data_IF_773211081030
#
_entry.id   IF_773211081030
#
_cell.length_a   1.000
_cell.length_b   1.000
_cell.length_c   1.000
_cell.angle_alpha   90.00
_cell.angle_beta   90.00
_cell.angle_gamma   90.00
#
_symmetry.space_group_name_H-M   'P 1'
#
loop_
_entity.id
_entity.type
_entity.pdbx_description
1 polymer ?
#
# COMPACT_ATOMS: atom_id res chain seq x y z
N UNK A 1 -3.37 -6.68 -5.85
CA UNK A 1 -4.37 -7.99 -6.60
C UNK A 1 -3.26 -9.52 -6.02
N UNK A 2 -4.01 -9.91 -5.03
CA UNK A 2 -3.26 -11.39 -4.74
C UNK A 2 -3.92 -11.91 -5.67
N UNK A 3 -3.16 -12.55 -6.44
CA UNK A 3 -3.44 -13.85 -8.06
C UNK A 3 -4.62 -14.25 -7.76
N UNK A 4 -5.16 -14.87 -6.66
CA UNK A 4 -6.50 -16.05 -6.21
C UNK A 4 -7.30 -15.15 -4.57
N UNK A 5 -8.47 -15.80 -4.55
CA UNK A 5 -9.13 -15.17 -2.99
C UNK A 5 -8.15 -15.38 -2.27
N UNK A 6 -7.90 -16.61 -1.72
CA UNK A 6 -7.03 -17.18 -0.86
C UNK A 6 -5.97 -16.41 -0.57
N UNK A 7 -5.06 -16.42 -1.65
CA UNK A 7 -4.14 -15.10 -1.27
C UNK A 7 -4.44 -13.82 -1.09
N UNK A 8 -5.24 -13.14 -1.51
CA UNK A 8 -5.85 -12.26 -1.09
C UNK A 8 -6.81 -11.82 0.35
N UNK A 9 -6.98 -13.03 0.81
CA UNK A 9 -7.59 -13.42 2.49
C UNK A 9 -6.78 -13.25 3.22
N UNK A 10 -5.34 -14.23 2.85
CA UNK A 10 -4.30 -14.58 3.93
C UNK A 10 -3.80 -13.29 3.88
N UNK A 11 -3.14 -12.81 2.89
CA UNK A 11 -2.36 -11.50 3.17
C UNK A 11 -3.08 -10.27 3.39
N UNK A 12 -4.52 -9.90 3.38
CA UNK A 12 -4.98 -9.24 4.21
C UNK A 12 -4.43 -9.20 5.82
N UNK A 13 -5.37 -10.43 6.23
CA UNK A 13 -5.21 -11.15 7.54
C UNK A 13 -3.64 -10.79 8.17
N UNK A 14 -2.94 -11.64 7.16
CA UNK A 14 -1.27 -11.38 8.10
C UNK A 14 -0.90 -9.63 8.22
N UNK A 15 -1.46 -8.47 6.96
CA UNK A 15 -1.28 -7.53 7.37
C UNK A 15 -2.05 -6.76 8.12
N UNK A 16 -2.99 -7.56 8.61
CA UNK A 16 -4.02 -6.91 9.64
C UNK A 16 -3.09 -7.17 10.63
N UNK A 17 -2.78 -8.63 11.49
CA UNK A 17 -2.33 -8.80 12.71
C UNK A 17 -0.74 -8.26 12.48
N UNK A 18 -0.21 -8.02 11.43
CA UNK A 18 1.19 -7.10 12.19
C UNK A 18 1.51 -5.74 11.96
N UNK A 19 0.19 -5.32 11.22
CA UNK A 19 0.12 -3.60 11.64
C UNK A 19 -0.40 -3.52 13.05
N UNK A 20 -1.50 -4.17 13.53
CA UNK A 20 -1.87 -4.09 14.84
C UNK A 20 -0.48 -5.02 15.76
N UNK A 21 0.48 -5.63 15.48
CA UNK A 21 1.40 -6.09 16.62
C UNK A 21 2.26 -4.59 16.42
N UNK A 22 3.08 -3.94 15.24
CA UNK A 22 3.77 -2.90 14.94
C UNK A 22 3.28 -1.88 16.01
N UNK A 23 1.83 -1.41 15.60
CA UNK A 23 1.11 -0.10 16.62
C UNK A 23 1.33 -0.59 17.91
N UNK A 24 0.65 -1.46 18.31
CA UNK A 24 0.95 -1.84 19.65
C UNK A 24 2.35 -1.99 20.30
N UNK A 25 3.44 -2.56 19.80
CA UNK A 25 4.58 -2.75 20.29
C UNK A 25 5.59 -1.32 20.26
N UNK A 26 5.24 -0.42 19.45
CA UNK A 26 5.63 0.98 19.53
C UNK A 26 6.88 1.05 19.47
N UNK A 27 7.87 0.02 18.95
CA UNK A 27 9.01 -0.42 19.05
C UNK A 27 10.32 0.75 18.58
N UNK A 28 9.43 1.03 17.34
CA UNK A 28 10.25 2.06 16.58
C UNK A 28 9.93 3.56 16.31
N UNK A 29 10.30 4.23 15.60
CA UNK A 29 9.63 5.37 14.58
C UNK A 29 8.94 4.88 13.80
N UNK A 30 9.41 3.59 12.57
CA UNK A 30 8.77 3.12 11.89
C UNK A 30 7.29 2.55 12.05
N UNK A 31 6.94 1.96 13.47
CA UNK A 31 5.95 1.50 13.73
C UNK A 31 4.96 2.18 13.71
N UNK A 32 5.01 3.45 14.44
CA UNK A 32 3.43 4.30 14.36
C UNK A 32 3.18 5.14 13.04
N UNK A 33 3.73 5.06 11.72
CA UNK A 33 3.27 5.63 10.22
C UNK A 33 3.02 4.12 9.68
N UNK A 34 4.19 2.92 9.34
CA UNK A 34 4.09 1.88 8.96
C UNK A 34 2.93 0.75 8.86
N UNK A 35 2.88 0.78 10.28
CA UNK A 35 1.56 0.25 11.28
C UNK A 35 0.51 0.76 10.31
N UNK A 36 0.26 1.51 10.92
CA UNK A 36 -1.00 2.43 9.76
C UNK A 36 -1.44 2.37 8.50
N UNK A 37 0.02 2.39 7.99
CA UNK A 37 0.25 2.52 6.64
C UNK A 37 -0.43 1.04 5.46
N UNK A 38 0.60 -0.22 6.59
CA UNK A 38 0.23 -1.22 6.28
C UNK A 38 -1.60 -1.71 6.46
N UNK A 39 -2.06 -1.48 7.55
CA UNK A 39 -3.72 -1.64 7.66
C UNK A 39 -4.21 -0.52 6.70
N UNK A 40 -3.95 0.40 6.23
CA UNK A 40 -4.80 1.26 5.19
C UNK A 40 -4.15 0.43 3.94
N UNK A 41 -3.80 -0.38 3.72
CA UNK A 41 -2.88 -0.92 2.55
C UNK A 41 -3.31 -2.82 2.36
N UNK A 42 -3.52 -2.97 3.72
CA UNK A 42 -4.60 -4.54 3.51
C UNK A 42 -6.00 -4.29 3.33
N UNK A 43 -6.92 -3.20 3.72
CA UNK A 43 -7.92 -2.71 2.89
C UNK A 43 -7.97 -2.68 1.37
N UNK A 44 -7.26 -2.62 0.36
CA UNK A 44 -7.08 -3.11 -1.03
C UNK A 44 -7.11 -4.62 -1.10
N UNK A 45 -6.49 -5.80 -0.12
CA UNK A 45 -6.65 -7.22 -0.25
C UNK A 45 -7.91 -7.42 0.27
N UNK A 46 -8.82 -6.82 1.16
CA UNK A 46 -9.88 -7.11 1.08
C UNK A 46 -10.74 -6.75 0.46
N UNK A 47 -10.56 -5.75 -0.27
CA UNK A 47 -11.19 -5.16 -1.73
C UNK A 47 -10.82 -6.02 -2.99
N UNK A 48 -10.00 -6.78 -3.13
CA UNK A 48 -9.40 -7.98 -4.43
C UNK A 48 -10.06 -9.11 -3.25
N UNK A 49 -10.50 -9.45 -2.20
CA UNK A 49 -10.79 -10.75 -1.85
C UNK A 49 -12.68 -10.47 -2.30
N UNK A 50 -13.62 -9.71 -2.13
CA UNK A 50 -14.54 -9.45 -2.65
C UNK A 50 -14.67 -9.38 -3.71
N UNK A 51 -14.12 -8.62 -4.89
CA UNK A 51 -13.99 -8.60 -6.02
C UNK A 51 -13.52 -10.27 -6.78
N UNK A 52 -12.95 -11.20 -6.35
CA UNK A 52 -12.57 -12.38 -6.07
C UNK A 52 -13.72 -13.24 -5.91
N UNK A 53 -14.29 -13.14 -4.72
CA UNK A 53 -15.53 -13.87 -4.75
C UNK A 53 -16.42 -13.31 -5.59
N UNK A 54 -16.90 -11.65 -6.25
CA UNK A 54 -18.41 -11.65 -6.47
C UNK A 54 -17.72 -12.06 -8.02
N UNK A 55 -16.77 -12.86 -8.61
CA UNK A 55 -16.23 -13.03 -9.67
C UNK A 55 -16.61 -14.46 -9.72
N UNK A 56 -16.01 -15.33 -8.78
CA UNK A 56 -16.30 -16.82 -8.51
C UNK A 56 -17.82 -17.19 -8.88
N UNK A 57 -19.10 -16.23 -8.51
CA UNK A 57 -20.40 -16.48 -8.20
C UNK A 57 -20.67 -16.10 -9.18
N UNK A 58 -20.46 -14.66 -9.84
CA UNK A 58 -21.07 -14.19 -11.07
C UNK A 58 -20.02 -14.00 -12.17
N UNK A 59 -19.49 -15.31 -12.27
CA UNK A 59 -18.21 -14.80 -13.58
C UNK A 59 -18.07 -14.00 -14.57
N UNK A 60 -17.39 -13.94 -15.55
CA UNK A 60 -16.54 -12.92 -15.66
C UNK A 60 -17.05 -11.62 -16.63
N UNK A 61 -18.19 -11.36 -16.92
CA UNK A 61 -18.81 -10.98 -17.78
C UNK A 61 -19.85 -9.53 -17.69
N UNK A 62 -20.37 -10.31 -16.25
CA UNK A 62 -21.23 -9.08 -15.49
C UNK A 62 -21.03 -8.20 -14.98
N UNK A 63 -20.92 -7.31 -14.90
CA UNK A 63 -20.55 -6.11 -13.79
C UNK A 63 -21.91 -6.40 -12.91
N UNK A 64 -21.67 -6.73 -11.86
CA UNK A 64 -22.71 -7.17 -10.67
C UNK A 64 -22.66 -5.40 -9.92
N UNK A 65 -23.61 -5.17 -9.52
CA UNK A 65 -23.66 -4.36 -8.45
C UNK A 65 -22.81 -4.30 -7.28
N UNK A 66 -22.19 -5.55 -6.97
CA UNK A 66 -21.08 -5.69 -5.42
C UNK A 66 -19.80 -5.06 -6.40
N UNK A 67 -19.19 -5.44 -7.81
CA UNK A 67 -18.50 -5.15 -8.38
C UNK A 67 -18.12 -3.74 -8.72
N UNK A 68 -19.12 -3.19 -8.49
CA UNK A 68 -19.51 -1.51 -9.53
C UNK A 68 -19.10 -1.19 -8.00
N UNK A 69 -19.79 -1.38 -7.30
CA UNK A 69 -19.64 -0.17 -5.54
C UNK A 69 -18.37 -0.30 -5.23
N UNK A 70 -17.85 -1.44 -4.75
CA UNK A 70 -16.31 -2.21 -4.78
C UNK A 70 -15.51 -1.43 -5.42
N UNK A 71 -15.46 -1.59 -6.75
CA UNK A 71 -14.38 -0.72 -7.65
C UNK A 71 -14.80 0.45 -7.85
N UNK A 72 -15.94 1.33 -8.12
CA UNK A 72 -15.99 2.72 -8.36
C UNK A 72 -15.90 3.38 -7.10
N UNK A 73 -16.18 3.03 -6.00
CA UNK A 73 -16.43 3.58 -4.54
C UNK A 73 -15.48 2.91 -3.42
N UNK A 74 -15.33 2.04 -3.26
CA UNK A 74 -14.71 1.53 -2.03
C UNK A 74 -13.25 1.47 -2.01
N UNK A 75 -12.90 1.66 -3.25
CA UNK A 75 -11.23 0.78 -3.66
C UNK A 75 -10.77 2.65 -3.60
N UNK A 76 -11.23 3.02 -4.76
CA UNK A 76 -11.03 4.66 -4.38
C UNK A 76 -10.71 5.65 -3.41
N UNK A 77 -11.66 5.07 -2.19
CA UNK A 77 -11.68 5.91 -0.90
C UNK A 77 -10.31 4.93 -0.21
N UNK A 78 -9.95 3.61 -0.22
CA UNK A 78 -8.87 3.06 0.48
C UNK A 78 -7.67 3.44 0.01
N UNK A 79 -7.41 3.74 -1.68
CA UNK A 79 -6.29 4.26 -2.09
C UNK A 79 -5.82 6.01 -1.51
N UNK A 80 -7.16 6.60 -1.29
CA UNK A 80 -7.37 8.26 -1.11
C UNK A 80 -6.77 7.97 0.14
N UNK A 81 -7.13 6.91 1.19
CA UNK A 81 -6.84 6.58 2.81
C UNK A 81 -5.36 7.01 3.18
N UNK A 82 -4.60 6.03 2.07
CA UNK A 82 -3.53 5.25 1.87
C UNK A 82 -2.28 6.53 2.43
N UNK A 83 -2.71 7.75 1.64
CA UNK A 83 -1.82 8.83 1.55
C UNK A 83 -2.58 9.72 2.89
N UNK A 84 -3.32 9.44 3.36
CA UNK A 84 -3.51 10.28 4.26
C UNK A 84 -2.42 9.85 5.61
N UNK A 85 -2.08 8.25 5.52
CA UNK A 85 -1.41 8.03 6.29
C UNK A 85 0.11 8.22 6.31
N UNK A 86 0.14 8.40 5.33
CA UNK A 86 1.36 9.53 5.11
C UNK A 86 1.98 11.05 5.69
N UNK A 87 1.12 11.36 6.32
CA UNK A 87 0.98 12.46 7.35
C UNK A 87 1.64 12.45 8.22
N UNK A 88 1.62 11.00 8.71
CA UNK A 88 1.90 10.45 9.97
C UNK A 88 3.53 10.11 9.56
N UNK A 89 4.76 10.30 8.56
CA UNK A 89 6.12 10.07 8.32
C UNK A 89 6.68 11.26 8.98
N UNK A 90 8.20 10.84 8.75
CA UNK A 90 9.02 11.98 9.54
C UNK A 90 8.94 13.17 8.68
N UNK A 91 8.83 14.20 9.61
CA UNK A 91 10.31 15.53 8.73
C UNK A 91 9.98 16.22 8.06
N UNK A 92 10.59 15.69 6.85
CA UNK A 92 10.17 16.54 5.43
C UNK A 92 9.24 15.97 4.57
N UNK A 93 9.33 14.26 5.06
CA UNK A 93 8.31 13.47 3.95
C UNK A 93 7.07 14.15 4.10
N UNK A 94 6.14 14.17 5.60
CA UNK A 94 5.24 14.46 6.16
C UNK A 94 4.20 16.39 5.17
N UNK A 95 5.61 17.08 5.60
CA UNK A 95 5.61 18.22 5.28
C UNK A 95 5.51 18.09 3.72
N UNK A 96 6.06 17.49 3.23
CA UNK A 96 5.81 17.85 1.23
C UNK A 96 4.25 17.01 1.04
N UNK A 97 4.00 15.76 1.67
CA UNK A 97 3.08 15.29 1.22
C UNK A 97 1.91 15.90 2.19
N UNK A 98 1.97 16.46 2.90
CA UNK A 98 0.69 17.12 3.52
C UNK A 98 0.38 18.56 2.58
N UNK A 99 1.59 19.12 1.64
CA UNK A 99 1.30 20.38 1.12
C UNK A 99 1.17 20.29 -0.28
N UNK A 100 1.45 19.25 -0.94
CA UNK A 100 1.72 18.70 -2.40
C UNK A 100 0.85 18.07 -2.86
N UNK A 101 0.73 17.12 -1.69
CA UNK A 101 0.29 15.52 -2.77
C UNK A 101 -1.33 15.01 -1.87
N UNK A 102 -1.78 15.65 -1.02
CA UNK A 102 -3.02 15.59 -0.28
C UNK A 102 -3.77 16.33 -1.52
N UNK A 103 -4.11 17.47 -1.93
CA UNK A 103 -5.13 18.01 -2.90
C UNK A 103 -5.27 17.27 -3.77
N UNK A 104 -4.10 17.37 -4.95
CA UNK A 104 -4.22 16.44 -5.65
C UNK A 104 -4.61 15.16 -6.17
N UNK A 105 -3.71 14.63 -5.00
CA UNK A 105 -4.46 13.30 -4.84
C UNK A 105 -6.51 12.78 -4.59
N UNK A 106 -6.61 13.34 -3.79
CA UNK A 106 -8.25 13.88 -3.52
C UNK A 106 -9.38 13.85 -4.45
N UNK A 107 -8.71 15.31 -5.63
CA UNK A 107 -9.62 15.30 -6.35
C UNK A 107 -9.20 14.47 -7.70
N UNK A 108 -8.18 14.24 -7.93
CA UNK A 108 -7.33 12.85 -8.71
C UNK A 108 -8.53 11.49 -8.90
N UNK A 109 -8.71 11.51 -6.99
CA UNK A 109 -9.45 10.34 -6.32
C UNK A 109 -11.16 10.78 -7.32
N UNK A 110 -11.65 12.00 -6.76
CA UNK A 110 -12.84 12.40 -7.17
C UNK A 110 -12.96 12.23 -8.91
N UNK A 111 -11.69 12.42 -9.67
CA UNK A 111 -12.17 12.68 -11.05
C UNK A 111 -12.15 10.95 -11.48
N UNK A 112 -11.76 10.17 -10.96
CA UNK A 112 -11.38 8.97 -11.74
C UNK A 112 -12.80 7.76 -10.78
N UNK A 113 -13.60 8.79 -9.91
CA UNK A 113 -14.90 7.86 -9.38
C UNK A 113 -15.62 8.55 -10.74
N UNK A 114 -15.61 9.32 -11.39
CA UNK A 114 -16.20 9.90 -12.05
C UNK A 114 -16.42 9.85 -13.37
N UNK A 115 -15.11 9.35 -13.90
CA UNK A 115 -15.00 9.31 -15.31
C UNK A 115 -14.28 7.63 -15.78
N UNK A 116 -14.19 6.49 -14.82
CA UNK A 116 -13.79 5.39 -14.96
C UNK A 116 -15.52 4.53 -14.89
N UNK A 117 -15.28 3.13 -16.14
CA UNK A 117 -16.00 2.58 -16.39
C UNK A 117 -16.89 1.97 -15.20
N UNK A 118 -15.96 1.79 -14.51
CA UNK A 118 -16.93 1.43 -12.37
C UNK A 118 -16.83 0.10 -12.15
N UNK A 119 -16.40 -1.03 -13.54
CA UNK A 119 -16.06 -1.95 -12.74
C UNK A 119 -14.44 -2.74 -13.09
N UNK A 120 -14.15 -3.72 -12.59
CA UNK A 120 -13.12 -4.88 -12.09
C UNK A 120 -13.19 -5.30 -13.48
N UNK A 121 -12.37 -6.26 -13.95
CA UNK A 121 -12.46 -7.09 -14.80
C UNK A 121 -11.05 -8.18 -14.99
N UNK A 122 -10.86 -8.96 -15.10
CA UNK A 122 -10.35 -9.94 -15.61
C UNK A 122 -9.61 -9.57 -16.82
N UNK A 123 -7.77 -9.59 -16.78
CA UNK A 123 -6.98 -9.44 -18.01
C UNK A 123 -7.12 -10.55 -18.63
N UNK A 124 -6.38 -10.57 -19.55
CA UNK A 124 -6.49 -12.03 -20.70
C UNK A 124 -5.22 -13.10 -19.93
N UNK A 125 -4.23 -12.83 -19.18
CA UNK A 125 -3.84 -13.67 -18.08
C UNK A 125 -4.47 -13.85 -16.77
N UNK A 126 -5.36 -13.36 -16.82
CA UNK A 126 -6.52 -13.52 -15.40
C UNK A 126 -6.13 -13.02 -14.19
N UNK A 127 -5.66 -11.47 -14.67
CA UNK A 127 -5.23 -10.87 -13.43
C UNK A 127 -6.71 -9.66 -13.09
N UNK A 128 -6.91 -9.40 -11.91
CA UNK A 128 -8.00 -8.36 -12.06
C UNK A 128 -7.17 -7.11 -12.20
N UNK A 129 -7.95 -6.18 -12.71
CA UNK A 129 -7.52 -4.95 -13.15
C UNK A 129 -8.84 -4.22 -12.70
N UNK A 130 -8.21 -2.94 -11.72
CA UNK A 130 -9.04 -2.36 -11.29
C UNK A 130 -9.60 -1.25 -12.03
N UNK A 131 -11.02 -0.75 -11.76
CA UNK A 131 -11.83 -0.25 -13.11
C UNK A 131 -11.60 -0.56 -14.25
N UNK A 132 -11.38 -1.98 -14.79
CA UNK A 132 -11.05 -2.65 -16.16
C UNK A 132 -10.26 -1.91 -17.01
N UNK A 133 -9.30 -1.14 -16.56
CA UNK A 133 -8.23 -0.48 -16.93
C UNK A 133 -6.62 -1.20 -16.69
N UNK A 134 -5.95 -1.54 -17.80
CA UNK A 134 -5.07 -1.90 -17.90
C UNK A 134 -4.20 -0.49 -18.27
N UNK A 135 -3.37 -0.08 -16.77
CA UNK A 135 -2.40 0.92 -16.49
C UNK A 135 -1.31 1.03 -17.39
N UNK A 136 -0.88 1.90 -18.31
CA UNK A 136 0.03 2.06 -19.74
C UNK A 136 1.24 2.21 -18.32
N UNK A 137 2.57 1.81 -18.64
CA UNK A 137 3.27 1.79 -17.74
C UNK A 137 4.33 2.78 -17.41
N UNK A 138 3.93 3.90 -18.12
CA UNK A 138 4.25 5.29 -17.79
C UNK A 138 3.62 5.98 -16.76
N UNK A 139 2.22 5.56 -15.96
CA UNK A 139 1.27 6.51 -15.48
C UNK A 139 1.88 5.54 -14.34
N UNK A 140 1.62 3.89 -14.03
CA UNK A 140 2.23 3.45 -13.27
C UNK A 140 4.10 3.47 -12.64
N UNK A 141 4.93 4.20 -13.38
CA UNK A 141 6.09 3.94 -13.15
C UNK A 141 6.24 5.63 -12.58
N UNK A 142 5.26 6.74 -12.68
CA UNK A 142 5.28 8.13 -11.69
C UNK A 142 4.35 7.74 -10.38
N UNK A 143 3.27 7.07 -10.21
CA UNK A 143 3.00 5.98 -8.96
C UNK A 143 4.28 5.55 -8.00
N UNK A 144 4.51 4.69 -9.09
CA UNK A 144 5.88 3.95 -8.11
C UNK A 144 6.92 5.03 -7.50
N UNK A 145 7.45 5.99 -8.43
CA UNK A 145 8.15 7.21 -7.50
C UNK A 145 7.39 8.04 -6.56
N UNK A 146 6.20 7.73 -6.66
CA UNK A 146 5.15 8.36 -5.74
C UNK A 146 5.40 7.96 -4.07
N UNK A 147 5.38 6.22 -4.43
CA UNK A 147 5.04 5.13 -3.17
C UNK A 147 6.41 4.96 -2.64
N UNK A 148 8.03 4.96 -3.72
CA UNK A 148 9.65 5.23 -3.42
C UNK A 148 9.66 6.32 -2.61
N UNK A 149 9.64 7.67 -3.20
CA UNK A 149 9.80 8.72 -2.46
C UNK A 149 10.10 8.56 -1.12
N UNK A 150 8.79 8.51 0.08
CA UNK A 150 8.80 8.61 1.15
C UNK A 150 10.13 7.17 1.80
N UNK A 151 10.22 6.31 1.13
CA UNK A 151 11.65 5.60 1.48
C UNK A 151 13.00 6.05 1.52
N UNK A 152 13.07 7.00 0.45
CA UNK A 152 14.44 7.29 0.47
C UNK A 152 14.87 8.20 1.86
N UNK A 153 13.87 8.57 2.71
CA UNK A 153 14.06 9.22 4.05
C UNK A 153 14.07 8.59 5.42
N UNK A 154 13.70 7.04 4.82
CA UNK A 154 13.85 6.79 6.20
C UNK A 154 15.09 6.25 6.41
N UNK A 155 15.06 6.44 7.96
CA UNK A 155 16.32 6.30 8.92
C UNK A 155 16.17 4.56 9.79
N UNK A 156 17.56 3.67 9.66
CA UNK A 156 18.33 3.70 8.68
C UNK A 156 18.11 3.34 7.33
N UNK A 157 19.11 4.61 6.00
CA UNK A 157 18.74 4.01 5.35
C UNK A 157 18.98 3.24 4.81
N UNK A 158 19.43 2.15 5.36
CA UNK A 158 19.48 0.68 4.92
C UNK A 158 18.29 0.01 4.42
N UNK A 159 17.16 0.11 5.50
CA UNK A 159 16.53 0.11 5.27
C UNK A 159 15.46 0.81 3.89
N UNK A 160 15.65 2.01 4.07
CA UNK A 160 15.01 2.36 2.51
C UNK A 160 15.47 1.91 1.18
N UNK A 161 16.63 1.62 1.21
CA UNK A 161 17.33 1.20 -0.18
C UNK A 161 16.86 -0.66 -0.57
N UNK A 162 16.53 -1.25 1.02
CA UNK A 162 15.92 -2.60 0.90
C UNK A 162 14.59 -2.76 0.48
N UNK A 163 13.40 -1.05 0.79
CA UNK A 163 12.21 -1.18 -0.04
C UNK A 163 12.54 -0.86 -1.24
N UNK A 164 13.05 -0.06 -1.53
CA UNK A 164 13.30 0.50 -2.80
C UNK A 164 13.96 -1.27 -3.46
N UNK A 165 14.64 -1.48 -3.77
CA UNK A 165 15.08 -2.76 -4.35
C UNK A 165 14.45 -3.62 -4.18
N UNK A 166 13.36 -3.89 -3.32
CA UNK A 166 12.66 -4.97 -3.40
C UNK A 166 11.00 -4.57 -4.31
N UNK A 167 10.53 -3.45 -4.45
CA UNK A 167 9.62 -2.26 -4.58
C UNK A 167 9.95 -2.22 -6.17
N UNK A 168 11.13 -2.30 -6.51
CA UNK A 168 11.70 -2.00 -7.88
C UNK A 168 11.94 -3.16 -9.38
N UNK A 169 12.22 -4.47 -8.09
CA UNK A 169 12.20 -5.84 -8.40
C UNK A 169 11.18 -6.89 -8.86
N UNK A 170 9.71 -6.25 -7.84
CA UNK A 170 8.14 -6.38 -8.05
C UNK A 170 8.04 -5.70 -9.31
N UNK A 171 7.99 -4.93 -9.43
CA UNK A 171 7.71 -3.52 -10.06
C UNK A 171 8.18 -4.27 -11.93
N UNK A 172 9.49 -3.93 -11.67
CA UNK A 172 10.46 -4.78 -13.27
C UNK A 172 9.32 -6.22 -13.33
N UNK A 173 9.33 -7.05 -12.53
CA UNK A 173 8.84 -8.40 -12.77
C UNK A 173 7.43 -8.26 -13.31
N UNK A 174 6.48 -7.41 -12.68
CA UNK A 174 4.89 -7.47 -12.92
C UNK A 174 4.93 -6.75 -14.42
N UNK A 175 6.14 -5.60 -14.96
CA UNK A 175 6.04 -4.91 -16.35
C UNK A 175 6.33 -5.86 -16.95
N UNK A 176 7.35 -6.55 -16.72
CA UNK A 176 8.18 -7.80 -17.79
C UNK A 176 7.54 -8.96 -17.82
N UNK A 177 6.74 -9.28 -17.30
CA UNK A 177 6.08 -11.00 -16.94
C UNK A 177 4.73 -10.74 -16.98
N UNK A 178 4.05 -9.61 -16.55
CA UNK A 178 2.70 -9.86 -16.33
C UNK A 178 2.09 -8.45 -16.55
N UNK A 179 0.68 -8.27 -16.43
CA UNK A 179 -0.48 -7.62 -16.89
C UNK A 179 -1.08 -6.89 -15.15
N UNK A 180 -0.72 -7.54 -14.48
CA UNK A 180 -1.16 -7.43 -13.08
C UNK A 180 -0.26 -6.59 -11.94
N UNK A 181 -1.01 -5.38 -12.88
CA UNK A 181 0.05 -3.64 -11.72
C UNK A 181 -0.81 -3.88 -10.76
N UNK A 182 -1.87 -4.08 -10.33
CA UNK A 182 -2.49 -3.83 -9.08
C UNK A 182 -2.14 -5.25 -8.26
N UNK A 183 -1.65 -5.97 -8.95
CA UNK A 183 -1.39 -7.52 -8.32
C UNK A 183 0.10 -7.34 -6.84
N UNK A 184 1.22 -6.04 -7.42
CA UNK A 184 2.22 -5.74 -7.04
C UNK A 184 1.79 -4.93 -5.73
N UNK A 185 0.81 -4.93 -5.46
CA UNK A 185 0.14 -4.65 -3.81
C UNK A 185 0.28 -5.51 -2.72
N UNK A 186 0.00 -6.73 -3.16
CA UNK A 186 -0.15 -7.94 -2.68
C UNK A 186 1.50 -7.91 -1.98
N UNK A 187 2.23 -8.04 -3.02
CA UNK A 187 3.68 -8.21 -2.10
C UNK A 187 4.22 -7.08 -1.56
N UNK A 188 3.63 -5.91 -2.12
CA UNK A 188 4.21 -5.21 -1.40
C UNK A 188 3.90 -5.02 0.11
N UNK A 189 2.64 -5.08 0.62
CA UNK A 189 1.90 -5.20 1.73
C UNK A 189 2.82 -6.03 2.24
N UNK A 190 2.89 -7.32 1.81
CA UNK A 190 3.31 -8.71 2.95
C UNK A 190 5.08 -8.56 2.93
N UNK A 191 5.80 -7.55 2.03
CA UNK A 191 6.74 -7.39 1.97
C UNK A 191 7.23 -6.34 3.33
N UNK A 192 6.57 -5.11 3.36
CA UNK A 192 6.39 -4.49 4.13
C UNK A 192 6.11 -4.76 5.75
N UNK A 193 5.07 -5.53 5.20
CA UNK A 193 4.74 -6.40 7.41
C UNK A 193 6.35 -7.28 7.40
N UNK A 194 6.83 -7.57 6.44
CA UNK A 194 8.17 -9.17 6.87
C UNK A 194 8.81 -7.79 7.62
N UNK A 195 9.20 -6.82 6.78
CA UNK A 195 10.17 -5.53 7.34
C UNK A 195 9.66 -5.29 8.80
N UNK A 196 8.84 -4.48 8.66
CA UNK A 196 8.46 -3.84 9.84
C UNK A 196 8.35 -4.95 11.26
N UNK A 197 7.82 -6.31 10.78
CA UNK A 197 8.18 -7.12 11.91
C UNK A 197 9.47 -7.61 12.63
N UNK A 198 10.13 -7.38 10.86
CA UNK A 198 11.52 -7.74 11.92
C UNK A 198 12.78 -6.77 12.01
N UNK A 199 12.21 -5.29 11.85
CA UNK A 199 12.41 -4.15 12.02
C UNK A 199 13.66 -3.77 13.50
N UNK A 200 13.10 -4.34 14.66
CA UNK A 200 13.71 -3.93 15.69
C UNK A 200 15.16 -4.90 15.26
N UNK A 201 15.52 -5.57 14.94
CA UNK A 201 16.17 -7.08 15.03
C UNK A 201 17.02 -6.56 13.69
N UNK A 202 16.85 -6.29 12.78
CA UNK A 202 17.05 -5.97 11.44
C UNK A 202 18.12 -4.63 11.35
N UNK A 203 17.39 -3.33 12.20
CA UNK A 203 17.83 -2.03 11.92
C UNK A 203 17.91 -1.25 13.27
N UNK A 204 18.10 -2.19 14.43
CA UNK A 204 18.86 -2.12 15.59
C UNK A 204 18.33 -0.55 16.15
N UNK A 205 16.67 -0.54 17.09
CA UNK A 205 16.47 0.18 18.17
C UNK A 205 15.17 -0.18 18.63
N UNK A 206 15.50 -0.40 19.83
CA UNK A 206 14.31 0.21 20.67
C UNK A 206 14.64 1.94 21.03
N UNK A 207 13.64 2.10 21.33
CA UNK A 207 13.89 3.84 21.23
C UNK A 207 15.11 4.42 21.99
N UNK A 208 15.39 5.68 21.47
CA UNK A 208 16.71 6.12 22.22
C UNK A 208 16.56 5.82 23.71
N UNK A 209 17.49 5.71 24.09
CA UNK A 209 17.80 5.74 25.64
C UNK A 209 16.80 6.99 26.19
N UNK A 210 16.13 6.94 27.22
CA UNK A 210 15.55 8.61 27.57
C UNK A 210 16.77 9.04 28.16
N UNK A 211 16.92 10.33 26.91
CA UNK A 211 18.13 10.82 27.10
C UNK A 211 18.32 11.56 28.63
N UNK A 212 18.66 11.19 29.62
CA UNK A 212 18.51 11.21 31.46
C UNK A 212 18.65 12.76 30.85
N UNK A 213 17.81 13.71 31.08
CA UNK A 213 18.45 15.19 31.39
C UNK A 213 19.45 15.21 32.61
N UNK A 214 20.36 14.83 32.53
CA UNK A 214 22.09 15.06 33.04
C UNK A 214 21.55 16.79 33.31
N UNK A 215 20.14 17.70 33.25
CA UNK A 215 20.88 18.58 34.26
C UNK A 215 21.69 18.58 35.08
N UNK A 216 23.01 19.01 35.08
CA UNK A 216 24.46 19.49 34.71
C UNK A 216 23.83 21.19 35.19
N UNK A 217 23.16 20.56 36.82
CA UNK A 217 23.39 22.12 37.60
C UNK A 217 25.11 22.97 37.40
N UNK A 218 25.21 23.95 36.38
CA UNK A 218 25.81 24.72 36.54
C UNK A 218 25.50 26.18 36.53
#
# INVERSE_FOLDING_TARGET
MCWSLESSLIMGLWSVIVSLYAIFRNASYRDRWQGPFILTSCLMQFVDTILWYDHSVNGLETCSNLNYYTSKYLLLWILSAELLVAVFAPGIVANFMKKYYYIPNILGAIRVSFTSEGCSSLSPQGHLLWFGVNIKTFYSSLFLIGVVWPCLFMKPFIAGLSYIAFISGVWLYSTLYTDAFGSNWCFLSAFTAILLLFDPFLFGRFFPEKKVEQKKNK
#
